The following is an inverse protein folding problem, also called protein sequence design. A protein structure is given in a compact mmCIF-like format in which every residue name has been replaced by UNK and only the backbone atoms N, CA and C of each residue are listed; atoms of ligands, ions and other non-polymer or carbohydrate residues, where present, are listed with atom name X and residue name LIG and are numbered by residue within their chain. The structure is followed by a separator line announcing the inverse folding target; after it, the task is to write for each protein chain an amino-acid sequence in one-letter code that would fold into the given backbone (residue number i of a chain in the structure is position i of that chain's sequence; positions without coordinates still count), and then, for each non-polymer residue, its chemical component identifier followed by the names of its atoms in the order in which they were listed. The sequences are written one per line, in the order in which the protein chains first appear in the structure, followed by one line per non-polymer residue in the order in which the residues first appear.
data_IF_485559575900
#
_entry.id   IF_485559575900
#
_cell.length_a   1.000
_cell.length_b   1.000
_cell.length_c   1.000
_cell.angle_alpha   90.00
_cell.angle_beta   90.00
_cell.angle_gamma   90.00
#
_symmetry.space_group_name_H-M   'P 1'
#
loop_
_entity.id
_entity.type
_entity.pdbx_description
1 polymer ?
#
# COMPACT_ATOMS: atom_id res chain seq x y z
N UNK A 1 -13.95 29.05 0.17
CA UNK A 1 -13.73 28.14 0.74
C UNK A 1 -12.12 27.40 0.04
N UNK A 2 -11.25 27.19 0.65
CA UNK A 2 -9.73 26.43 0.31
C UNK A 2 -10.02 25.61 -0.03
N UNK A 3 -9.22 24.93 -1.01
CA UNK A 3 -9.51 23.82 -1.07
C UNK A 3 -7.99 22.93 -0.91
N UNK A 4 -7.88 21.42 -0.32
CA UNK A 4 -6.89 20.85 -0.41
C UNK A 4 -6.91 19.56 -1.15
N UNK A 5 -6.15 18.73 -1.41
CA UNK A 5 -5.77 17.43 -2.28
C UNK A 5 -4.89 16.97 -2.09
N UNK A 6 -4.65 15.55 -1.67
CA UNK A 6 -4.03 14.40 -0.84
C UNK A 6 -4.17 13.24 -1.97
N UNK A 7 -2.93 12.87 -2.89
CA UNK A 7 -2.66 11.81 -3.55
C UNK A 7 -2.22 10.57 -3.32
N UNK A 8 -2.79 9.33 -3.50
CA UNK A 8 -2.10 7.80 -3.14
C UNK A 8 -1.81 7.43 -4.34
N UNK A 9 -0.82 7.24 -4.91
CA UNK A 9 -0.61 6.82 -6.49
C UNK A 9 0.26 5.41 -6.04
N UNK A 10 0.04 3.91 -6.68
CA UNK A 10 0.54 3.19 -5.90
C UNK A 10 0.89 2.46 -7.63
N UNK A 11 1.15 1.06 -6.76
CA UNK A 11 1.29 -0.12 -8.34
C UNK A 11 0.00 -0.47 -8.65
N UNK A 12 -0.53 -0.28 -7.44
CA UNK A 12 -2.21 -1.19 -7.94
C UNK A 12 -3.82 -0.34 -7.94
N UNK A 13 -3.40 1.00 -8.17
CA UNK A 13 -4.46 2.40 -8.09
C UNK A 13 -3.88 3.69 -7.44
N UNK A 14 -4.72 4.70 -7.74
CA UNK A 14 -4.71 6.08 -7.39
C UNK A 14 -5.49 6.29 -6.78
N UNK A 15 -5.67 7.01 -5.57
CA UNK A 15 -6.66 7.09 -4.49
C UNK A 15 -6.80 8.80 -4.37
N UNK A 16 -7.28 9.81 -4.50
CA UNK A 16 -7.29 10.89 -4.49
C UNK A 16 -8.85 11.42 -3.24
N UNK A 17 -7.86 12.58 -2.32
CA UNK A 17 -9.47 13.00 -1.31
C UNK A 17 -9.62 14.98 -1.74
N UNK A 18 -10.15 15.04 -1.41
CA UNK A 18 -10.46 16.73 -1.47
C UNK A 18 -11.21 17.09 -0.33
N UNK A 19 -10.42 18.02 0.91
CA UNK A 19 -10.66 18.62 1.72
C UNK A 19 -10.64 20.22 1.91
N UNK A 20 -11.69 20.82 2.27
CA UNK A 20 -11.47 22.76 2.76
C UNK A 20 -10.47 22.44 4.12
N UNK A 21 -11.01 24.20 4.19
CA UNK A 21 -9.74 24.33 5.37
C UNK A 21 -10.11 24.09 6.57
N UNK A 22 -11.44 23.23 7.09
CA UNK A 22 -11.76 23.04 7.85
C UNK A 22 -11.36 21.20 8.62
N UNK A 23 -11.09 21.00 7.50
CA UNK A 23 -10.46 19.19 7.48
C UNK A 23 -11.79 18.46 6.58
N UNK A 24 -12.66 19.02 6.42
CA UNK A 24 -13.59 17.99 6.31
C UNK A 24 -13.39 17.63 5.07
N UNK A 25 -13.43 16.54 4.49
CA UNK A 25 -12.84 15.28 3.26
C UNK A 25 -14.76 15.64 2.32
N UNK A 26 -14.28 16.45 1.18
CA UNK A 26 -15.48 16.89 0.59
C UNK A 26 -15.75 15.47 -0.36
N UNK A 27 -14.71 14.81 -0.94
CA UNK A 27 -15.08 13.44 -1.82
C UNK A 27 -13.54 12.96 -2.21
N UNK A 28 -13.97 11.87 -2.59
CA UNK A 28 -12.73 10.63 -2.97
C UNK A 28 -13.01 9.96 -4.12
N UNK A 29 -11.46 9.88 -4.85
CA UNK A 29 -11.75 9.25 -5.82
C UNK A 29 -10.87 8.43 -6.06
N UNK A 30 -11.07 7.06 -7.06
CA UNK A 30 -10.22 5.93 -7.43
C UNK A 30 -9.80 5.97 -9.26
N UNK A 31 -8.85 5.86 -9.55
CA UNK A 31 -8.33 5.11 -10.50
C UNK A 31 -7.46 4.22 -10.62
N UNK A 32 -7.02 4.12 -12.04
CA UNK A 32 -6.06 2.72 -12.17
C UNK A 32 -4.72 3.46 -11.65
N UNK A 33 -3.57 2.07 -12.08
CA UNK A 33 -2.08 2.31 -11.40
C UNK A 33 -0.97 3.73 -12.12
N UNK A 34 -0.48 4.79 -11.06
CA UNK A 34 0.25 5.98 -11.95
C UNK A 34 1.16 5.68 -11.86
N UNK A 35 1.74 4.23 -11.87
CA UNK A 35 3.64 4.10 -11.45
C UNK A 35 3.98 4.09 -12.77
N UNK A 36 5.73 4.41 -12.79
CA UNK A 36 6.36 4.44 -13.64
C UNK A 36 6.55 5.24 -15.01
N UNK A 37 6.44 6.51 -14.37
CA UNK A 37 6.44 7.92 -15.00
C UNK A 37 7.37 7.62 -16.13
N UNK A 38 8.65 6.90 -16.56
CA UNK A 38 9.33 6.88 -17.43
C UNK A 38 8.85 6.83 -18.48
N UNK A 39 9.39 7.62 -19.90
CA UNK A 39 9.09 7.31 -21.17
C UNK A 39 7.38 8.33 -21.59
N UNK A 40 7.27 8.44 -22.61
CA UNK A 40 5.77 9.13 -23.18
C UNK A 40 4.81 8.37 -22.66
N UNK A 41 4.15 6.90 -22.75
CA UNK A 41 3.68 6.09 -22.38
C UNK A 41 3.19 6.42 -20.68
N UNK A 42 4.64 6.04 -20.16
CA UNK A 42 4.44 6.07 -18.15
C UNK A 42 3.98 7.67 -17.87
N UNK A 43 4.07 9.04 -18.82
CA UNK A 43 3.83 9.76 -18.37
C UNK A 43 1.88 10.01 -18.61
N UNK A 44 1.54 9.85 -19.54
CA UNK A 44 0.52 9.79 -19.92
C UNK A 44 -0.78 8.74 -19.04
N UNK A 45 -0.30 7.45 -18.98
CA UNK A 45 -0.67 6.76 -17.47
C UNK A 45 -0.65 7.76 -16.13
N UNK A 46 0.43 8.44 -15.65
CA UNK A 46 -0.03 8.88 -14.69
C UNK A 46 -1.09 10.20 -14.75
N UNK A 47 -0.54 11.21 -15.43
CA UNK A 47 -1.49 12.19 -15.77
C UNK A 47 -3.04 11.89 -16.37
N UNK A 48 -3.17 10.40 -16.69
CA UNK A 48 -4.76 10.07 -16.88
C UNK A 48 -5.01 9.44 -15.38
N UNK A 49 -4.23 8.84 -14.89
CA UNK A 49 -4.86 8.42 -13.53
C UNK A 49 -5.13 9.48 -12.37
N UNK A 50 -4.22 10.13 -11.83
CA UNK A 50 -4.35 11.66 -11.39
C UNK A 50 -5.76 12.30 -11.58
N UNK A 51 -5.98 12.62 -12.91
CA UNK A 51 -7.24 13.35 -13.37
C UNK A 51 -8.10 12.41 -13.51
N UNK A 52 -8.29 11.23 -13.47
CA UNK A 52 -9.21 10.20 -13.58
C UNK A 52 -9.83 10.37 -12.05
N UNK A 53 -8.64 9.99 -10.62
CA UNK A 53 -9.38 9.70 -9.49
C UNK A 53 -9.60 11.52 -8.76
N UNK A 54 -9.12 12.37 -9.09
CA UNK A 54 -8.78 13.61 -8.24
C UNK A 54 -10.61 13.88 -9.05
N UNK A 55 -11.26 13.93 -10.78
CA UNK A 55 -12.23 13.65 -11.54
C UNK A 55 -13.26 13.55 -10.60
N UNK A 56 -13.29 11.94 -10.41
CA UNK A 56 -14.04 11.44 -9.46
C UNK A 56 -14.07 11.83 -7.75
N UNK A 57 -13.42 12.33 -7.15
CA UNK A 57 -13.40 13.00 -5.85
C UNK A 57 -14.28 14.41 -6.10
N UNK A 58 -14.15 15.31 -7.29
CA UNK A 58 -14.50 16.61 -7.47
C UNK A 58 -16.36 16.09 -7.56
N UNK A 59 -16.19 14.86 -8.29
CA UNK A 59 -17.75 14.68 -8.76
C UNK A 59 -18.60 14.58 -7.16
N UNK A 60 -17.80 13.40 -6.33
CA UNK A 60 -18.23 13.59 -5.26
C UNK A 60 -18.68 14.49 -4.78
N UNK A 61 -17.84 15.38 -4.22
CA UNK A 61 -17.54 16.76 -3.88
C UNK A 61 -18.87 17.66 -4.16
N UNK A 62 -19.76 17.30 -5.53
CA UNK A 62 -20.59 18.50 -6.03
C UNK A 62 -19.83 19.43 -6.56
N UNK A 63 -18.20 18.97 -6.90
CA UNK A 63 -17.31 20.59 -7.40
C UNK A 63 -17.17 20.30 -9.12
N UNK A 64 -16.91 21.56 -9.99
CA UNK A 64 -16.31 21.62 -11.70
C UNK A 64 -14.99 21.06 -11.06
N UNK A 65 -14.88 19.98 -11.86
CA UNK A 65 -12.98 19.68 -11.96
C UNK A 65 -12.42 20.44 -12.70
N UNK A 66 -13.00 21.51 -13.65
CA UNK A 66 -12.33 21.98 -14.49
C UNK A 66 -11.53 23.49 -14.33
N UNK A 67 -12.59 23.18 -13.05
CA UNK A 67 -12.64 24.89 -12.01
C UNK A 67 -11.78 24.55 -11.16
N UNK A 68 -11.26 23.98 -10.49
CA UNK A 68 -10.34 23.22 -9.30
C UNK A 68 -8.75 23.87 -9.25
N UNK A 69 -8.65 24.74 -8.10
CA UNK A 69 -7.33 25.10 -7.75
C UNK A 69 -7.05 25.28 -6.28
N UNK A 70 -6.62 24.28 -5.81
CA UNK A 70 -5.90 23.86 -4.32
C UNK A 70 -5.26 24.66 -3.68
N UNK A 71 -5.47 25.45 -2.40
CA UNK A 71 -4.42 26.02 -1.47
C UNK A 71 -2.76 25.44 -1.73
N UNK A 72 -3.18 24.20 -1.40
CA UNK A 72 -2.44 23.13 -1.29
C UNK A 72 -2.30 21.79 -2.04
N UNK A 73 -1.85 20.99 -2.15
CA UNK A 73 -1.61 19.65 -2.85
C UNK A 73 -0.13 18.87 -2.63
N UNK A 74 -0.80 17.26 -2.21
CA UNK A 74 0.24 16.51 -2.16
C UNK A 74 -0.12 15.47 -2.31
N UNK A 75 0.98 14.66 -3.05
CA UNK A 75 1.44 13.36 -3.81
C UNK A 75 1.86 12.40 -3.24
N UNK A 76 1.76 11.29 -2.95
CA UNK A 76 2.22 10.03 -2.30
C UNK A 76 2.63 8.75 -3.39
N UNK A 77 3.61 8.79 -4.01
CA UNK A 77 3.89 8.76 -5.12
C UNK A 77 4.83 7.24 -5.33
N UNK A 78 4.78 6.41 -5.77
CA UNK A 78 5.19 4.98 -5.61
C UNK A 78 6.47 5.04 -6.70
N UNK A 79 7.79 4.27 -6.72
CA UNK A 79 9.28 4.74 -7.59
C UNK A 79 9.79 6.36 -7.40
N UNK A 80 9.33 6.91 -6.36
CA UNK A 80 9.51 8.03 -6.03
C UNK A 80 9.61 9.38 -6.64
N UNK A 81 9.98 10.34 -6.21
CA UNK A 81 9.06 11.72 -6.36
C UNK A 81 9.49 12.75 -7.56
N UNK A 82 11.25 12.14 -7.70
CA UNK A 82 11.69 13.70 -8.52
C UNK A 82 11.47 13.42 -10.22
N UNK A 83 10.78 12.14 -10.68
CA UNK A 83 10.77 11.91 -11.91
C UNK A 83 8.82 12.47 -12.19
N UNK A 84 7.96 13.06 -11.37
CA UNK A 84 6.56 12.68 -11.02
C UNK A 84 6.69 14.38 -10.91
N UNK A 85 7.45 14.95 -10.34
CA UNK A 85 6.99 16.48 -9.43
C UNK A 85 6.57 17.62 -11.11
N UNK A 86 7.49 17.94 -11.89
CA UNK A 86 6.92 18.23 -13.41
C UNK A 86 5.53 17.87 -14.09
N UNK A 87 5.66 16.60 -13.30
CA UNK A 87 4.24 16.03 -14.55
C UNK A 87 3.75 16.20 -13.73
N UNK A 88 3.17 16.23 -12.39
CA UNK A 88 2.23 16.65 -11.31
C UNK A 88 1.92 18.05 -11.39
N UNK A 89 2.76 18.87 -11.66
CA UNK A 89 2.38 20.32 -11.55
C UNK A 89 1.88 21.28 -13.16
N UNK A 90 1.79 20.22 -13.81
CA UNK A 90 1.25 20.21 -15.38
C UNK A 90 -0.06 19.61 -15.14
N UNK A 91 -0.29 19.22 -14.32
CA UNK A 91 -1.80 18.02 -14.23
C UNK A 91 -2.47 18.81 -13.34
N UNK A 92 -2.40 19.31 -12.09
CA UNK A 92 -3.33 19.85 -11.04
C UNK A 92 -2.68 21.55 -10.66
N UNK A 93 -3.61 22.21 -10.77
CA UNK A 93 -3.23 23.78 -10.06
C UNK A 93 -3.39 23.43 -8.80
N UNK A 94 -1.99 23.73 -8.64
CA UNK A 94 -2.17 23.94 -6.53
C UNK A 94 -1.17 25.01 -6.40
N UNK A 95 -1.26 25.87 -5.34
CA UNK A 95 -0.11 26.78 -5.08
C UNK A 95 1.01 26.71 -4.02
N UNK A 96 0.69 25.31 -3.53
CA UNK A 96 1.75 24.90 -3.24
C UNK A 96 1.65 23.23 -3.45
N UNK A 97 2.97 22.44 -3.71
CA UNK A 97 2.81 21.14 -4.44
C UNK A 97 3.85 20.67 -3.45
N UNK A 98 3.29 19.46 -2.74
CA UNK A 98 3.95 18.47 -2.11
C UNK A 98 4.21 17.06 -2.77
N UNK A 99 5.37 16.97 -3.24
CA UNK A 99 5.51 15.28 -3.89
C UNK A 99 6.60 14.88 -2.88
N UNK A 100 5.84 13.73 -2.86
CA UNK A 100 6.97 11.97 -1.64
C UNK A 100 6.51 10.86 -1.87
N UNK A 101 7.17 10.26 -1.39
CA UNK A 101 6.58 9.04 -1.54
C UNK A 101 5.27 8.45 -0.94
N UNK A 102 4.79 6.78 -1.61
CA UNK A 102 3.77 6.52 -1.21
C UNK A 102 3.64 5.97 0.48
N UNK A 103 4.91 5.45 1.35
CA UNK A 103 4.94 4.98 1.94
C UNK A 103 5.58 6.20 2.79
N UNK A 104 6.01 7.76 2.79
CA UNK A 104 5.53 8.56 3.57
C UNK A 104 4.47 8.82 3.60
N UNK A 105 3.25 9.06 2.82
CA UNK A 105 2.01 9.32 3.12
C UNK A 105 1.60 8.45 3.82
N UNK A 106 1.66 7.14 3.76
CA UNK A 106 1.13 5.92 4.16
C UNK A 106 1.51 5.97 5.75
N UNK A 107 2.52 6.29 6.54
CA UNK A 107 3.04 6.67 7.50
C UNK A 107 2.43 7.53 8.21
N UNK A 108 1.98 8.30 7.53
CA UNK A 108 0.96 9.66 8.06
C UNK A 108 -0.52 9.43 8.44
N UNK A 109 -0.72 8.97 7.11
CA UNK A 109 -2.13 8.10 7.24
C UNK A 109 -2.37 7.53 8.63
N UNK A 110 -1.39 6.45 8.79
CA UNK A 110 -1.74 4.97 9.59
C UNK A 110 -0.96 5.95 11.12
N UNK A 111 -0.64 6.59 11.18
CA UNK A 111 -0.10 7.56 12.87
C UNK A 111 -0.26 8.70 13.46
N UNK A 112 -1.39 9.14 12.22
CA UNK A 112 -1.58 10.74 12.28
C UNK A 112 -0.33 12.14 12.66
N UNK A 113 0.31 11.68 13.12
CA UNK A 113 1.25 12.19 13.37
C UNK A 113 2.75 12.43 12.22
N UNK A 114 2.63 11.16 11.93
CA UNK A 114 4.10 10.76 11.05
C UNK A 114 4.99 10.40 11.63
N UNK A 115 4.68 9.91 12.73
CA UNK A 115 6.41 10.27 13.87
C UNK A 115 5.99 8.02 13.92
N UNK A 116 7.00 7.19 14.57
CA UNK A 116 6.46 6.00 14.66
C UNK A 116 7.09 5.01 13.35
N UNK A 117 6.32 3.71 13.06
CA UNK A 117 6.86 3.06 12.15
C UNK A 117 5.73 2.01 11.60
N UNK A 118 5.36 2.25 10.00
CA UNK A 118 4.47 1.75 9.14
C UNK A 118 4.78 0.57 8.31
N UNK A 119 4.33 -0.79 8.61
CA UNK A 119 4.75 -1.33 7.73
C UNK A 119 3.58 -1.81 6.30
N UNK A 120 4.20 -1.75 5.27
CA UNK A 120 3.38 -1.99 4.23
C UNK A 120 3.43 -3.25 3.46
N UNK A 121 2.18 -3.43 3.19
CA UNK A 121 2.27 -5.28 2.56
C UNK A 121 0.61 -5.07 1.67
N UNK A 122 1.00 -4.53 0.19
CA UNK A 122 0.31 -4.65 -0.46
C UNK A 122 0.53 -5.85 -1.69
N UNK A 123 0.44 -5.68 -2.84
CA UNK A 123 1.30 -6.17 -3.93
C UNK A 123 3.00 -6.59 -4.26
N UNK A 124 3.57 -5.46 -3.14
CA UNK A 124 5.07 -6.07 -2.23
C UNK A 124 5.11 -5.45 -0.94
N UNK A 125 6.30 -5.32 -0.13
CA UNK A 125 6.14 -5.11 1.44
C UNK A 125 7.59 -4.26 1.48
N UNK A 126 7.14 -3.41 2.38
CA UNK A 126 8.21 -2.23 2.63
C UNK A 126 8.20 -1.84 4.06
N UNK A 127 8.63 -1.57 4.89
CA UNK A 127 8.86 -0.45 5.97
C UNK A 127 9.13 0.73 6.14
N UNK A 128 9.00 1.76 6.44
CA UNK A 128 9.21 2.87 6.46
C UNK A 128 9.07 3.58 8.48
N UNK A 129 10.26 4.44 8.58
CA UNK A 129 10.23 4.79 10.35
C UNK A 129 10.49 6.37 10.18
N UNK A 130 10.16 7.22 10.91
CA UNK A 130 10.39 8.53 11.36
C UNK A 130 10.48 8.28 12.69
N UNK A 131 11.66 9.24 13.31
CA UNK A 131 11.18 9.01 14.69
C UNK A 131 11.27 10.66 15.00
N UNK A 132 11.30 11.48 16.66
CA UNK A 132 11.31 12.85 16.97
C UNK A 132 11.81 13.72 16.54
N UNK A 133 13.47 13.04 15.89
CA UNK A 133 14.58 13.75 15.60
C UNK A 133 14.09 13.94 14.01
N UNK A 134 13.31 13.49 13.30
CA UNK A 134 13.34 13.84 11.80
C UNK A 134 14.07 12.83 11.10
N UNK A 135 14.59 12.08 11.96
CA UNK A 135 15.51 10.91 11.24
C UNK A 135 14.86 9.98 10.41
N UNK A 136 14.50 9.32 9.53
CA UNK A 136 13.94 8.19 9.32
C UNK A 136 14.67 7.05 8.04
N UNK A 137 14.33 5.81 8.07
CA UNK A 137 15.10 4.59 7.64
C UNK A 137 13.70 3.59 6.91
N UNK A 138 14.09 2.88 6.14
CA UNK A 138 13.53 2.25 5.41
C UNK A 138 14.24 0.83 5.46
N UNK A 139 13.05 -0.53 5.34
CA UNK A 139 13.50 -1.55 5.18
C UNK A 139 13.03 -2.19 4.18
N UNK A 140 13.21 -2.84 3.11
CA UNK A 140 12.60 -3.97 1.80
C UNK A 140 12.28 -2.50 1.13
N UNK A 141 10.98 -2.92 -0.04
CA UNK A 141 10.78 -2.04 -1.18
C UNK A 141 11.67 -2.10 -2.27
N UNK A 142 12.48 -3.12 -2.91
CA UNK A 142 13.48 -3.44 -3.43
C UNK A 142 12.70 -4.12 -4.94
N UNK A 143 11.26 -4.53 -4.77
CA UNK A 143 10.44 -4.93 -6.18
C UNK A 143 10.73 -6.49 -5.70
N UNK A 144 10.26 -7.04 -6.30
CA UNK A 144 9.98 -8.86 -6.22
C UNK A 144 10.99 -9.74 -6.79
N UNK A 145 11.98 -9.06 -7.51
CA UNK A 145 13.18 -9.43 -8.33
C UNK A 145 14.26 -9.79 -6.85
N UNK A 146 14.50 -8.60 -6.13
CA UNK A 146 15.15 -8.83 -4.98
C UNK A 146 14.83 -8.67 -3.73
N UNK A 147 13.34 -8.71 -3.27
CA UNK A 147 12.41 -8.94 -2.00
C UNK A 147 11.19 -8.47 -2.52
N UNK A 148 10.38 -7.59 -1.33
CA UNK A 148 9.04 -8.06 -1.26
C UNK A 148 8.26 -8.92 -0.67
N UNK A 149 9.54 -9.27 0.39
CA UNK A 149 8.90 -10.84 1.22
C UNK A 149 7.85 -10.57 1.75
N UNK A 150 6.70 -11.44 2.03
CA UNK A 150 5.60 -11.03 2.89
C UNK A 150 4.63 -9.83 2.29
N UNK A 151 4.93 -9.72 0.78
CA UNK A 151 3.91 -9.10 -0.21
C UNK A 151 3.21 -10.14 -0.64
N UNK A 152 2.24 -9.72 -0.90
CA UNK A 152 0.86 -10.34 -1.55
C UNK A 152 1.27 -11.63 -2.75
N UNK A 153 2.18 -10.71 -3.75
CA UNK A 153 2.53 -11.76 -4.64
C UNK A 153 3.43 -12.37 -4.27
N UNK A 154 4.47 -12.40 -3.50
CA UNK A 154 5.61 -13.22 -2.56
C UNK A 154 4.40 -14.66 -1.86
N UNK A 155 3.80 -13.96 -1.91
CA UNK A 155 2.30 -14.96 -1.29
C UNK A 155 2.11 -16.12 -2.41
N UNK A 156 1.66 -15.86 -3.20
CA UNK A 156 1.09 -16.32 -4.38
C UNK A 156 2.17 -17.40 -4.74
N UNK A 157 3.33 -16.41 -4.77
CA UNK A 157 4.42 -17.25 -5.58
C UNK A 157 5.06 -18.44 -5.06
N UNK A 158 5.23 -18.36 -3.39
CA UNK A 158 5.15 -19.25 -2.72
C UNK A 158 4.13 -20.01 -2.79
N UNK A 159 2.66 -20.15 -2.94
CA UNK A 159 1.75 -21.21 -2.92
C UNK A 159 1.65 -21.50 -4.31
N UNK A 160 2.80 -21.28 -5.14
CA UNK A 160 2.39 -21.57 -7.01
C UNK A 160 3.51 -23.09 -7.16
N UNK A 161 4.92 -22.21 -6.07
CA UNK A 161 5.55 -23.14 -6.36
C UNK A 161 5.57 -24.60 -5.16
N UNK A 162 4.49 -24.21 -3.99
CA UNK A 162 4.39 -25.59 -3.68
C UNK A 162 3.32 -26.25 -3.84
N UNK A 163 2.38 -25.69 -4.71
CA UNK A 163 1.69 -26.73 -5.64
C UNK A 163 2.45 -27.62 -6.71
N UNK A 164 3.61 -26.50 -7.20
CA UNK A 164 4.27 -27.25 -8.52
C UNK A 164 5.12 -28.56 -7.94
N UNK A 165 5.78 -28.37 -6.54
CA UNK A 165 6.33 -29.37 -6.06
C UNK A 165 5.53 -30.71 -5.31
N UNK A 166 4.08 -30.74 -5.30
CA UNK A 166 3.21 -31.31 -4.81
C UNK A 166 3.15 -32.35 -6.51
N UNK A 167 2.47 -31.32 -7.05
CA UNK A 167 2.46 -32.26 -8.51
C UNK A 167 3.21 -33.04 -9.02
N UNK A 168 4.31 -32.80 -8.91
CA UNK A 168 6.09 -33.13 -9.56
C UNK A 168 6.01 -34.36 -8.36
N UNK A 169 5.04 -34.88 -7.34
CA UNK A 169 5.19 -35.76 -6.04
C UNK A 169 6.39 -35.57 -5.10
N UNK A 170 7.45 -34.52 -4.97
CA UNK A 170 8.04 -34.30 -4.18
C UNK A 170 8.12 -32.96 -3.40
N UNK A 171 6.69 -32.73 -3.33
CA UNK A 171 6.41 -31.62 -2.02
C UNK A 171 5.26 -32.03 -1.39
N UNK A 172 4.64 -31.44 -0.15
CA UNK A 172 3.80 -32.07 0.88
C UNK A 172 2.36 -32.08 0.08
N UNK A 173 1.50 -32.55 0.49
CA UNK A 173 -0.09 -32.49 -0.14
C UNK A 173 -0.49 -30.99 0.35
N UNK A 174 -1.30 -30.37 -0.52
CA UNK A 174 -1.78 -29.47 -0.41
C UNK A 174 -3.18 -29.05 -1.48
N UNK A 175 -3.93 -27.98 -1.04
CA UNK A 175 -5.63 -27.64 -1.73
C UNK A 175 -5.04 -26.99 -2.25
N UNK A 176 -3.77 -25.85 -2.21
CA UNK A 176 -3.23 -24.85 -2.97
C UNK A 176 -3.22 -25.07 -4.67
N UNK A 177 -2.66 -26.27 -4.85
CA UNK A 177 -2.85 -26.39 -6.94
C UNK A 177 -4.35 -26.33 -7.13
N UNK A 178 -5.02 -26.99 -6.65
CA UNK A 178 -6.56 -27.31 -6.99
C UNK A 178 -7.21 -25.25 -7.47
N UNK A 179 -7.09 -24.66 -6.06
CA UNK A 179 -7.37 -23.70 -5.61
C UNK A 179 -6.37 -22.48 -6.72
N UNK A 180 -5.35 -22.60 -7.50
CA UNK A 180 -5.07 -21.96 -8.55
C UNK A 180 -5.23 -22.00 -9.76
N UNK A 181 -5.52 -23.36 -9.92
CA UNK A 181 -6.17 -23.62 -11.25
C UNK A 181 -7.63 -23.17 -11.35
N UNK A 182 -8.65 -23.38 -10.19
CA UNK A 182 -9.82 -23.00 -10.43
C UNK A 182 -9.65 -21.17 -10.60
N UNK A 183 -8.66 -20.87 -9.61
CA UNK A 183 -8.91 -19.27 -9.91
C UNK A 183 -8.33 -18.37 -10.77
N UNK A 184 -7.52 -18.94 -11.88
CA UNK A 184 -6.75 -18.69 -13.24
C UNK A 184 -7.57 -19.06 -14.26
N UNK A 185 -8.74 -20.35 -14.11
CA UNK A 185 -8.99 -20.59 -15.47
C UNK A 185 -8.29 -21.69 -16.06
N UNK A 186 -7.25 -22.32 -14.93
CA UNK A 186 -6.31 -23.42 -16.06
C UNK A 186 -6.77 -24.53 -15.98
N UNK A 187 -6.60 -25.87 -16.88
CA UNK A 187 -7.11 -27.09 -16.60
C UNK A 187 -5.88 -28.06 -16.29
N UNK A 188 -4.51 -27.12 -15.88
CA UNK A 188 -2.88 -28.04 -15.61
C UNK A 188 -2.11 -27.32 -14.75
N UNK A 189 -1.02 -27.53 -14.33
CA UNK A 189 0.10 -26.59 -13.71
C UNK A 189 0.61 -26.50 -14.78
N UNK A 190 1.02 -26.92 -16.27
CA UNK A 190 1.63 -26.45 -16.88
C UNK A 190 1.27 -25.17 -17.42
N UNK A 191 -0.72 -25.48 -17.62
CA UNK A 191 -1.08 -24.20 -18.06
C UNK A 191 -0.94 -22.87 -17.35
N UNK A 192 -1.22 -23.09 -15.58
CA UNK A 192 -0.91 -22.19 -15.21
C UNK A 192 0.33 -21.56 -14.82
N UNK A 193 1.56 -22.46 -15.25
CA UNK A 193 2.48 -21.79 -15.42
C UNK A 193 2.66 -20.80 -16.43
N UNK A 194 2.33 -21.64 -18.07
CA UNK A 194 2.25 -20.38 -19.09
C UNK A 194 1.63 -19.29 -18.74
N UNK A 195 0.53 -18.90 -18.48
CA UNK A 195 -0.61 -17.74 -17.84
C UNK A 195 0.32 -17.04 -17.58
N UNK A 196 0.89 -17.03 -15.93
CA UNK A 196 1.89 -16.43 -15.90
C UNK A 196 2.89 -16.00 -16.27
N UNK A 197 3.39 -16.52 -16.89
CA UNK A 197 4.77 -15.70 -18.08
C UNK A 197 3.84 -15.00 -18.75
N UNK A 198 2.54 -14.43 -19.06
CA UNK A 198 1.77 -13.92 -20.44
C UNK A 198 1.71 -12.41 -19.63
N UNK A 199 2.01 -11.42 -20.27
CA UNK A 199 1.23 -9.85 -20.41
C UNK A 199 0.37 -9.68 -19.44
N UNK A 200 -0.77 -10.30 -19.46
CA UNK A 200 -2.05 -10.68 -18.73
C UNK A 200 -2.10 -11.04 -17.39
N UNK A 201 -0.98 -11.69 -17.04
CA UNK A 201 -1.24 -12.15 -16.13
C UNK A 201 0.34 -10.99 -15.03
N UNK A 202 -0.11 -9.78 -15.25
CA UNK A 202 0.54 -8.35 -14.66
C UNK A 202 0.76 -9.31 -13.15
N UNK A 203 1.90 -8.32 -12.16
CA UNK A 203 2.30 -8.44 -11.36
C UNK A 203 1.23 -8.52 -9.98
N UNK A 204 0.26 -7.33 -10.29
CA UNK A 204 -0.59 -6.61 -9.26
C UNK A 204 -1.80 -7.83 -9.51
N UNK A 205 -2.06 -8.47 -10.26
CA UNK A 205 -3.11 -9.54 -11.09
C UNK A 205 -2.89 -10.63 -10.32
N UNK A 206 -1.94 -11.45 -10.21
CA UNK A 206 -0.90 -12.43 -9.66
C UNK A 206 -1.31 -12.23 -8.13
N UNK A 207 -0.98 -10.98 -7.49
CA UNK A 207 -0.95 -10.50 -5.98
C UNK A 207 -2.48 -10.67 -5.48
N UNK A 208 -3.45 -10.13 -6.47
CA UNK A 208 -5.03 -10.23 -6.37
C UNK A 208 -5.44 -11.90 -6.05
N UNK A 209 -4.44 -12.85 -6.14
CA UNK A 209 -4.85 -14.17 -5.73
C UNK A 209 -4.52 -14.82 -4.47
N UNK A 210 -3.94 -13.55 -3.43
CA UNK A 210 -3.24 -13.85 -2.12
C UNK A 210 -4.47 -13.70 -1.20
N UNK A 211 -5.90 -13.83 -1.28
CA UNK A 211 -6.70 -14.46 -0.64
C UNK A 211 -7.36 -15.76 -0.55
N UNK A 212 -7.23 -16.23 -1.54
CA UNK A 212 -7.11 -18.13 -1.92
C UNK A 212 -5.98 -18.48 -0.74
N UNK A 213 -5.02 -18.35 -0.76
CA UNK A 213 -3.90 -19.24 0.22
C UNK A 213 -4.51 -18.51 1.65
N UNK A 214 -4.71 -17.51 2.01
CA UNK A 214 -5.59 -17.09 3.32
C UNK A 214 -6.80 -17.90 3.77
N UNK A 215 -7.33 -18.13 2.17
CA UNK A 215 -8.52 -19.41 2.56
C UNK A 215 -8.21 -20.90 3.13
N UNK A 216 -7.40 -20.88 2.21
CA UNK A 216 -6.66 -22.49 2.33
C UNK A 216 -5.88 -22.77 3.45
N UNK A 217 -5.23 -21.10 3.88
CA UNK A 217 -4.61 -21.88 5.81
C UNK A 217 -5.87 -21.82 6.56
N UNK A 218 -7.14 -20.87 6.11
CA UNK A 218 -8.01 -21.08 7.17
C UNK A 218 -9.12 -22.36 7.17
N UNK A 219 -8.77 -23.50 6.62
CA UNK A 219 -9.29 -24.43 6.09
C UNK A 219 -8.09 -25.47 6.60
N UNK A 220 -7.41 -24.97 7.50
CA UNK A 220 -6.26 -25.68 8.12
C UNK A 220 -5.20 -26.53 6.66
N UNK A 221 -4.95 -26.18 5.93
CA UNK A 221 -3.82 -26.64 4.89
C UNK A 221 -2.67 -26.20 5.62
N UNK A 222 -1.98 -26.84 6.06
CA UNK A 222 -0.26 -27.13 6.45
C UNK A 222 0.34 -25.54 5.29
N UNK A 223 0.51 -26.09 4.42
CA UNK A 223 1.19 -25.26 3.57
C UNK A 223 0.73 -24.10 3.29
N UNK A 224 -0.45 -23.56 3.42
CA UNK A 224 -0.70 -22.07 3.25
C UNK A 224 -0.74 -21.72 4.50
N UNK A 225 -1.03 -22.30 5.79
CA UNK A 225 -0.96 -21.66 6.92
C UNK A 225 0.58 -21.59 6.95
N UNK A 226 2.07 -22.15 6.68
CA UNK A 226 3.55 -22.25 7.10
C UNK A 226 3.62 -20.76 5.92
N UNK A 227 3.04 -20.58 4.91
CA UNK A 227 3.22 -19.18 3.80
C UNK A 227 2.77 -18.04 4.70
N UNK A 228 1.42 -18.36 5.38
CA UNK A 228 0.62 -16.65 6.40
C UNK A 228 1.78 -16.65 7.14
N UNK A 229 2.52 -17.91 7.69
CA UNK A 229 3.52 -17.20 9.43
C UNK A 229 4.57 -16.99 8.52
N UNK A 230 4.87 -17.63 7.25
CA UNK A 230 6.52 -16.61 7.05
C UNK A 230 6.25 -15.72 6.45
N UNK A 231 5.14 -14.78 5.95
CA UNK A 231 4.89 -13.56 5.52
C UNK A 231 4.79 -12.66 6.74
N UNK A 232 4.11 -13.20 7.59
CA UNK A 232 3.86 -12.54 9.14
C UNK A 232 5.52 -12.03 9.73
N UNK A 233 6.16 -13.09 9.80
CA UNK A 233 7.73 -13.50 9.51
C UNK A 233 8.51 -12.29 9.30
N UNK A 234 8.75 -12.14 7.85
CA UNK A 234 9.31 -11.20 6.46
C UNK A 234 8.29 -9.50 7.31
N UNK A 235 7.56 -9.51 7.61
CA UNK A 235 7.28 -8.69 7.82
C UNK A 235 7.41 -7.45 9.06
N UNK A 236 7.54 -8.36 10.19
CA UNK A 236 8.02 -8.41 11.24
C UNK A 236 9.65 -8.26 11.37
N UNK A 237 10.71 -8.68 10.64
CA UNK A 237 11.57 -8.64 10.31
C UNK A 237 11.79 -7.07 9.68
N UNK A 238 10.85 -6.76 8.55
CA UNK A 238 11.30 -5.26 7.97
C UNK A 238 10.48 -3.91 9.25
N UNK A 239 10.07 -4.62 10.27
CA UNK A 239 9.63 -3.55 11.15
C UNK A 239 11.18 -3.41 12.30
N UNK A 240 11.36 -4.49 12.46
CA UNK A 240 12.54 -4.42 13.48
C UNK A 240 13.81 -3.89 12.85
N UNK A 241 13.71 -4.08 11.28
CA UNK A 241 15.56 -3.79 10.76
C UNK A 241 15.19 -1.73 10.74
N UNK A 242 13.57 -1.53 10.81
CA UNK A 242 13.41 0.11 10.80
C UNK A 242 13.89 0.77 12.01
N UNK A 243 13.66 -0.25 13.21
CA UNK A 243 13.67 0.04 14.67
C UNK A 243 14.94 0.08 14.82
N UNK A 244 15.97 -0.95 14.72
CA UNK A 244 17.17 -0.70 15.31
C UNK A 244 17.61 0.87 15.10
N UNK A 245 17.60 0.76 13.56
CA UNK A 245 17.94 2.31 13.20
C UNK A 245 17.54 3.43 13.54
N UNK A 246 16.55 3.69 14.31
CA UNK A 246 16.46 5.27 15.04
C UNK A 246 15.72 5.33 16.31
N UNK A 247 15.62 4.08 16.74
CA UNK A 247 15.37 4.05 18.72
C UNK A 247 16.23 2.66 19.66
N UNK A 248 16.31 3.25 20.57
CA UNK A 248 17.15 2.51 21.31
C UNK A 248 16.15 1.19 22.10
N UNK A 249 16.94 -0.26 21.87
CA UNK A 249 16.06 -1.34 22.60
C UNK A 249 15.51 -0.64 24.06
N UNK A 250 13.97 -1.08 24.22
CA UNK A 250 12.92 -0.57 25.34
C UNK A 250 12.55 0.76 24.90
N UNK A 251 13.00 1.81 23.93
CA UNK A 251 11.94 3.16 23.69
C UNK A 251 10.85 2.42 23.27
N UNK A 252 9.67 3.49 23.30
CA UNK A 252 8.46 3.63 22.98
C UNK A 252 8.28 3.45 21.65
N UNK A 253 7.68 2.59 20.83
CA UNK A 253 7.80 2.99 19.62
C UNK A 253 5.95 2.69 18.95
N UNK A 254 5.72 3.85 18.59
CA UNK A 254 4.34 3.10 17.69
C UNK A 254 4.22 2.71 16.36
N UNK A 255 4.03 1.17 15.90
CA UNK A 255 3.85 0.67 15.03
C UNK A 255 2.18 0.78 14.16
N UNK A 256 2.56 0.77 13.18
CA UNK A 256 1.18 0.85 12.15
C UNK A 256 1.48 0.13 10.92
N UNK A 257 0.45 -0.29 10.40
CA UNK A 257 0.17 -1.68 9.19
C UNK A 257 -0.74 -0.79 8.13
N UNK A 258 -0.27 -1.15 7.03
CA UNK A 258 -1.04 -0.69 5.66
C UNK A 258 -1.18 -1.86 4.39
N UNK A 259 -2.23 -2.09 3.68
CA UNK A 259 -2.34 -2.65 2.87
C UNK A 259 -2.77 -3.90 2.92
N UNK A 260 -3.47 -4.17 1.69
CA UNK A 260 -4.55 -5.54 1.79
C UNK A 260 -4.03 -6.91 2.12
N UNK A 261 -3.02 -7.21 2.39
CA UNK A 261 -2.26 -8.68 3.23
C UNK A 261 -2.63 -8.43 4.71
N UNK A 262 -2.72 -7.12 5.47
CA UNK A 262 -3.42 -7.14 6.57
C UNK A 262 -4.64 -7.26 6.64
N UNK A 263 -5.66 -7.38 5.55
CA UNK A 263 -6.63 -8.10 5.41
C UNK A 263 -6.63 -9.45 6.34
N UNK A 264 -5.85 -9.89 5.89
CA UNK A 264 -6.20 -12.02 6.36
C UNK A 264 -6.06 -11.46 8.35
N UNK A 265 -6.67 -12.27 8.97
CA UNK A 265 -6.54 -11.73 10.50
C UNK A 265 -5.89 -12.30 10.94
N UNK A 266 -5.42 -13.81 10.09
CA UNK A 266 -4.96 -14.68 11.19
C UNK A 266 -2.91 -14.04 10.59
N UNK A 267 -2.57 -13.30 9.61
CA UNK A 267 -1.47 -12.99 9.07
C UNK A 267 -1.06 -11.84 9.93
N UNK A 268 -2.98 -11.01 10.39
CA UNK A 268 -2.16 -9.86 11.38
C UNK A 268 -1.78 -10.09 12.61
N UNK A 269 -2.22 -11.01 13.28
CA UNK A 269 -2.39 -11.66 14.36
C UNK A 269 -1.01 -11.88 14.48
N UNK A 270 -0.54 -12.73 13.99
CA UNK A 270 0.81 -13.22 14.05
C UNK A 270 1.92 -12.40 14.03
N UNK A 271 1.53 -11.09 12.82
CA UNK A 271 2.31 -9.86 12.75
C UNK A 271 2.01 -8.92 14.51
N UNK A 272 1.18 -8.98 15.01
CA UNK A 272 0.95 -8.40 16.29
C UNK A 272 1.59 -8.97 16.89
N UNK A 273 1.57 -10.03 17.36
CA UNK A 273 2.77 -11.14 18.25
C UNK A 273 4.16 -10.98 17.76
N UNK A 274 4.50 -11.06 16.95
CA UNK A 274 6.11 -10.89 16.52
C UNK A 274 6.62 -9.47 17.13
N UNK A 275 5.61 -8.14 16.47
CA UNK A 275 6.41 -7.31 16.39
C UNK A 275 6.18 -6.29 18.01
N UNK A 276 5.33 -6.84 18.88
CA UNK A 276 5.07 -6.63 20.75
C UNK A 276 6.06 -7.97 21.49
N UNK A 277 6.94 -8.50 20.74
CA UNK A 277 7.48 -9.27 21.74
C UNK A 277 9.23 -8.30 22.25
N UNK A 278 8.74 -7.21 20.91
CA UNK A 278 10.41 -6.48 21.59
C UNK A 278 9.70 -5.11 22.46
N UNK A 279 10.15 -4.91 23.46
CA UNK A 279 9.89 -4.24 24.45
C UNK A 279 9.74 -2.71 23.54
N UNK A 280 8.96 -2.28 24.40
CA UNK A 280 8.47 -0.89 24.00
C UNK A 280 7.79 -0.71 22.46
N UNK A 281 7.11 -1.67 21.72
CA UNK A 281 6.61 -1.71 20.84
C UNK A 281 5.00 -1.80 20.70
N UNK A 282 4.52 -1.25 20.01
CA UNK A 282 2.69 -1.46 20.19
C UNK A 282 2.25 -1.11 18.87
N UNK A 283 1.67 -1.88 18.31
CA UNK A 283 0.74 -2.32 17.02
C UNK A 283 -0.53 -1.37 17.54
N UNK A 284 -0.85 -0.41 16.35
CA UNK A 284 -1.66 -0.27 16.53
C UNK A 284 -2.92 -0.04 15.15
N UNK A 285 -3.78 -0.03 15.23
CA UNK A 285 -4.51 -0.08 14.05
C UNK A 285 -4.28 1.32 13.15
N UNK A 286 -4.53 1.30 11.46
CA UNK A 286 -3.96 2.42 10.97
C UNK A 286 -5.12 3.73 11.38
N UNK A 287 -5.06 4.92 11.29
CA UNK A 287 -6.25 6.12 11.21
C UNK A 287 -6.75 6.31 10.80
N UNK A 288 -5.63 6.59 9.34
CA UNK A 288 -6.38 6.89 7.92
C UNK A 288 -5.32 5.93 6.90
N UNK A 289 -6.08 5.94 5.66
CA UNK A 289 -5.91 5.43 4.69
C UNK A 289 -4.81 6.44 4.11
N UNK A 290 -3.79 5.99 3.07
CA UNK A 290 -2.55 6.84 2.66
C UNK A 290 -3.11 8.16 2.17
N UNK A 291 -4.28 8.23 1.48
CA UNK A 291 -4.47 9.46 0.51
C UNK A 291 -4.99 10.42 1.38
N UNK A 292 -5.87 10.19 2.64
CA UNK A 292 -6.03 11.16 3.81
C UNK A 292 -4.73 11.83 4.20
N UNK A 293 -3.58 10.68 4.79
CA UNK A 293 -2.11 10.84 4.97
C UNK A 293 -1.90 11.71 3.94
N UNK A 294 -1.89 11.75 2.83
CA UNK A 294 -1.29 12.69 2.03
C UNK A 294 -2.54 14.43 1.96
N UNK A 295 -3.65 14.12 2.40
CA UNK A 295 -4.38 15.26 2.59
C UNK A 295 -3.64 15.82 4.04
N UNK A 296 -3.08 15.63 4.53
CA UNK A 296 -2.69 15.80 6.00
C UNK A 296 -1.58 16.40 5.63
N UNK A 297 -0.29 16.37 4.66
CA UNK A 297 0.66 16.73 4.32
C UNK A 297 0.21 17.75 3.84
N UNK A 298 -0.74 17.71 3.29
CA UNK A 298 -1.03 19.02 2.21
C UNK A 298 -1.62 19.96 3.31
N UNK A 299 -2.44 20.05 4.26
CA UNK A 299 -2.50 20.66 5.03
C UNK A 299 -1.39 21.61 5.99
N UNK A 300 -0.50 20.45 6.26
CA UNK A 300 0.82 20.80 7.26
C UNK A 300 1.92 21.58 6.11
N UNK A 301 1.74 21.39 4.99
CA UNK A 301 2.27 22.37 3.93
C UNK A 301 2.16 23.61 4.12
N UNK A 302 0.92 24.06 4.67
CA UNK A 302 0.76 25.56 4.56
C UNK A 302 0.19 26.00 6.29
N UNK A 303 1.41 24.92 7.24
CA UNK A 303 1.22 25.59 8.43
C UNK A 303 -0.37 25.10 9.21
N UNK A 304 -1.35 24.38 8.38
CA UNK A 304 -2.22 24.00 8.87
C UNK A 304 -2.43 22.48 9.87
N UNK A 305 -2.75 22.89 10.76
CA UNK A 305 -3.42 21.32 11.65
C UNK A 305 -4.95 21.11 11.99
N UNK A 306 -5.62 20.17 11.52
CA UNK A 306 -6.57 19.46 11.16
C UNK A 306 -6.79 18.15 11.91
N UNK A 307 -7.64 18.23 12.44
CA UNK A 307 -8.41 16.34 12.14
C UNK A 307 -10.01 16.34 11.21
N UNK A 308 -9.44 15.27 11.39
CA UNK A 308 -10.51 14.95 9.95
C UNK A 308 -12.39 14.58 10.21
N UNK A 309 -12.81 15.48 9.81
CA UNK A 309 -14.34 14.80 10.01
C UNK A 309 -14.95 14.50 8.72
N UNK A 310 -14.61 12.97 9.04
CA UNK A 310 -15.33 12.16 7.58
C UNK A 310 -16.64 12.29 7.99
N UNK A 311 -17.72 12.21 6.59
CA UNK A 311 -18.96 12.14 6.89
C UNK A 311 -19.28 11.08 6.77
N UNK A 312 -20.06 10.42 8.14
CA UNK A 312 -20.88 8.85 8.22
C UNK A 312 -21.11 8.80 6.34
N UNK A 313 -20.73 7.45 5.63
CA UNK A 313 -21.00 6.92 4.60
C UNK A 313 -22.77 6.94 4.96
N UNK A 314 -23.12 7.48 3.57
CA UNK A 314 -24.99 7.33 3.75
C UNK A 314 -25.17 6.21 3.37
N UNK A 315 -25.38 5.45 3.71
CA UNK A 315 -25.67 4.23 3.76
C UNK A 315 -27.18 3.48 2.51
#
# INVERSE_FOLDING_TARGET
MKLFLGVDGGQSGTTSAIGDETGRVLGEGEAGPGNHAAGGEGRAKLERAVRESVGQAAGEAGLDAAALEFESACFGMSGGPEDKRAILSGTVRAARLVVTTDAAVALVGATGSGLGIVVIAGTGSMALGRNRQGRTARAGGWGYVFGDEGGAFDMVRQAARAALRMEEGWGPETALLAALLEATGSASANQLLHRFYTPEWERSRVAALAPMVDRAASEADAVALHIVNQAAQELAQLAAAVRAQLWKPGEPVEMAYSGGVFASRMLLERFRILVEMEAGNRLAPPQHPPHLGALLEAYRAVGLSVEFHVPAKRG
#
